data_IF_335629743053
#
_entry.id   IF_335629743053
#
_cell.length_a   1.000
_cell.length_b   1.000
_cell.length_c   1.000
_cell.angle_alpha   90.00
_cell.angle_beta   90.00
_cell.angle_gamma   90.00
#
_symmetry.space_group_name_H-M   'P 1'
#
loop_
_entity.id
_entity.type
_entity.pdbx_description
1 polymer ?
#
# COMPACT_ATOMS: atom_id res chain seq x y z
N UNK A 1 38.41 10.95 -7.67
CA UNK A 1 37.27 11.06 -8.13
C UNK A 1 36.52 9.87 -7.40
N UNK A 2 36.11 10.33 -6.23
CA UNK A 2 35.21 9.22 -5.41
C UNK A 2 33.57 9.05 -6.03
N UNK A 3 33.42 8.01 -6.47
CA UNK A 3 31.88 7.61 -7.04
C UNK A 3 31.70 7.68 -5.67
N UNK A 4 30.44 7.89 -5.55
CA UNK A 4 29.52 8.47 -4.88
C UNK A 4 28.56 6.91 -4.44
N UNK A 5 28.47 6.37 -3.73
CA UNK A 5 27.31 5.14 -3.79
C UNK A 5 25.84 5.89 -3.68
N UNK A 6 24.98 5.78 -4.76
CA UNK A 6 23.53 5.60 -4.85
C UNK A 6 22.84 5.05 -3.73
N UNK A 7 22.66 4.73 -2.50
CA UNK A 7 22.04 3.93 -1.48
C UNK A 7 21.07 3.74 -2.56
N UNK A 8 20.56 2.12 -2.97
CA UNK A 8 19.31 1.72 -3.46
C UNK A 8 17.74 1.95 -2.71
N UNK A 9 17.20 3.01 -3.09
CA UNK A 9 16.19 3.63 -2.71
C UNK A 9 15.07 3.53 -3.67
N UNK A 10 14.07 2.90 -3.39
CA UNK A 10 12.54 2.80 -3.69
C UNK A 10 12.52 4.32 -4.24
N UNK A 11 12.34 4.45 -5.65
CA UNK A 11 11.75 5.45 -6.66
C UNK A 11 10.08 5.55 -6.83
N UNK A 12 9.91 6.82 -7.04
CA UNK A 12 8.52 6.53 -8.08
C UNK A 12 8.36 5.99 -9.37
N UNK A 13 7.43 4.72 -9.85
CA UNK A 13 7.39 4.39 -10.21
C UNK A 13 7.96 2.86 -10.72
N UNK A 14 8.88 2.92 -9.64
CA UNK A 14 9.39 1.19 -9.28
C UNK A 14 8.32 0.30 -9.06
N UNK A 15 8.42 -0.87 -9.73
CA UNK A 15 7.71 -2.37 -8.93
C UNK A 15 8.86 -3.06 -8.07
N UNK A 16 8.04 -3.45 -7.24
CA UNK A 16 8.45 -4.51 -6.11
C UNK A 16 7.38 -5.53 -6.20
N UNK A 17 8.14 -6.42 -5.84
CA UNK A 17 7.43 -7.71 -5.80
C UNK A 17 7.67 -8.57 -4.02
N UNK A 18 7.43 -8.61 -3.05
CA UNK A 18 7.03 -9.19 -1.90
C UNK A 18 6.95 -10.99 -2.54
N UNK A 19 7.46 -11.86 -2.38
CA UNK A 19 7.47 -13.25 -2.51
C UNK A 19 7.67 -14.17 -1.01
N UNK A 20 6.65 -15.16 -1.34
CA UNK A 20 7.33 -16.35 0.29
C UNK A 20 6.15 -16.92 0.26
N UNK A 21 6.38 -17.79 1.23
CA UNK A 21 5.29 -18.75 2.46
C UNK A 21 3.81 -17.94 2.32
N UNK A 22 3.12 -18.68 2.31
CA UNK A 22 2.19 -18.30 3.32
C UNK A 22 2.35 -18.20 4.69
N UNK A 23 1.67 -16.87 5.38
CA UNK A 23 1.46 -16.06 6.82
C UNK A 23 3.24 -15.50 7.00
N UNK A 24 4.01 -15.55 5.54
CA UNK A 24 5.62 -14.99 5.83
C UNK A 24 5.49 -13.66 5.74
N UNK A 25 4.29 -12.51 6.78
CA UNK A 25 4.34 -11.22 6.90
C UNK A 25 4.16 -10.64 5.66
N UNK A 26 3.95 -10.71 4.83
CA UNK A 26 4.04 -10.18 3.37
C UNK A 26 2.76 -9.14 3.44
N UNK A 27 1.51 -9.87 3.79
CA UNK A 27 0.65 -8.33 3.95
C UNK A 27 0.68 -7.15 5.15
N UNK A 28 1.46 -7.67 6.93
CA UNK A 28 2.06 -7.27 7.35
C UNK A 28 2.82 -5.70 7.07
N UNK A 29 3.62 -6.15 6.10
CA UNK A 29 4.64 -5.46 5.49
C UNK A 29 3.73 -3.92 5.19
N UNK A 30 2.50 -4.79 3.85
CA UNK A 30 1.37 -3.88 3.30
C UNK A 30 1.37 -3.10 4.00
N UNK A 31 0.61 -3.45 5.11
CA UNK A 31 -0.21 -2.55 6.02
C UNK A 31 0.87 -1.39 6.96
N UNK A 32 1.79 -2.17 7.32
CA UNK A 32 3.29 -1.06 7.81
C UNK A 32 3.07 0.12 6.64
N UNK A 33 3.62 -0.45 5.21
CA UNK A 33 4.00 0.78 4.47
C UNK A 33 2.63 1.83 4.06
N UNK A 34 1.49 0.86 3.91
CA UNK A 34 0.12 1.83 4.02
C UNK A 34 0.02 2.64 5.32
N UNK A 35 0.23 2.47 6.56
CA UNK A 35 -0.20 3.09 7.82
C UNK A 35 0.55 4.29 7.63
N UNK A 36 1.68 3.95 7.69
CA UNK A 36 3.21 5.38 7.04
C UNK A 36 2.93 6.13 6.14
N UNK A 37 1.87 5.80 4.99
CA UNK A 37 2.21 6.45 3.31
C UNK A 37 0.80 7.49 4.13
N UNK A 38 -0.47 6.61 4.55
CA UNK A 38 -1.52 7.54 4.91
C UNK A 38 -1.38 8.47 6.21
N UNK A 39 -0.66 8.50 6.95
CA UNK A 39 -0.43 9.00 8.18
C UNK A 39 0.14 10.28 7.76
N UNK A 40 -0.65 11.69 8.34
CA UNK A 40 0.36 12.48 8.05
C UNK A 40 1.59 13.09 8.53
N UNK A 41 2.10 14.19 7.95
CA UNK A 41 3.60 14.02 8.35
C UNK A 41 3.88 14.21 9.79
N UNK A 42 3.48 15.26 10.55
CA UNK A 42 2.61 15.96 11.72
C UNK A 42 1.22 15.80 12.44
N UNK A 43 1.02 16.39 13.35
CA UNK A 43 -0.14 16.54 13.90
C UNK A 43 -0.03 18.10 14.81
N UNK A 44 -0.70 19.03 14.53
CA UNK A 44 -0.73 20.11 15.39
C UNK A 44 -1.97 19.97 16.47
N UNK A 45 -1.76 20.13 17.55
CA UNK A 45 -3.08 20.64 18.40
C UNK A 45 -3.32 22.46 18.09
N UNK A 46 -5.02 21.71 17.71
CA UNK A 46 -6.44 22.98 16.95
C UNK A 46 -6.44 23.52 18.54
N UNK A 47 -6.83 24.81 18.88
CA UNK A 47 -8.28 25.17 19.87
C UNK A 47 -9.27 24.58 20.37
N UNK A 48 -9.63 24.36 19.08
CA UNK A 48 -10.67 23.42 19.27
C UNK A 48 -11.23 22.63 20.04
N UNK A 49 -9.69 22.17 20.53
CA UNK A 49 -9.59 20.78 21.65
C UNK A 49 -9.21 21.45 23.10
N UNK A 50 -9.11 22.39 23.19
CA UNK A 50 -8.53 23.19 24.75
C UNK A 50 -9.22 23.84 25.45
N UNK A 51 -9.73 22.92 26.79
CA UNK A 51 -10.12 24.03 27.71
C UNK A 51 -9.45 25.11 27.85
N UNK A 52 -9.96 26.39 28.18
CA UNK A 52 -9.47 27.61 27.96
C UNK A 52 -8.55 27.67 29.14
N UNK A 53 -8.27 27.22 30.13
CA UNK A 53 -7.18 27.55 31.40
C UNK A 53 -5.87 27.63 31.24
N UNK A 54 -5.12 26.66 30.81
CA UNK A 54 -4.01 26.17 30.72
C UNK A 54 -3.57 26.44 29.41
N UNK A 55 -2.58 27.79 29.04
CA UNK A 55 -2.11 27.90 27.94
C UNK A 55 -0.70 28.46 27.66
N UNK A 56 0.25 27.88 27.96
CA UNK A 56 1.42 28.47 27.95
C UNK A 56 2.49 27.73 26.45
N UNK A 57 2.14 26.48 25.76
CA UNK A 57 2.59 26.52 24.57
C UNK A 57 1.70 26.22 23.33
N UNK A 58 1.00 26.76 22.48
CA UNK A 58 -0.34 27.06 21.85
C UNK A 58 0.01 26.35 20.13
N UNK A 59 1.19 26.22 20.59
CA UNK A 59 1.74 25.00 18.79
C UNK A 59 2.36 23.79 18.98
N UNK A 60 1.86 22.95 20.19
CA UNK A 60 2.98 21.68 19.73
C UNK A 60 2.38 21.11 18.69
N UNK A 61 3.84 21.11 17.90
CA UNK A 61 4.12 19.92 16.65
C UNK A 61 4.37 18.81 17.12
N UNK A 62 3.56 17.60 16.86
CA UNK A 62 3.78 15.88 17.21
C UNK A 62 4.22 15.62 15.87
N UNK A 63 5.80 15.03 15.48
CA UNK A 63 5.89 14.53 14.84
C UNK A 63 5.74 13.29 14.53
N UNK A 64 4.51 12.47 13.18
CA UNK A 64 3.91 11.45 13.21
C UNK A 64 5.00 10.66 12.23
N UNK A 65 5.75 11.08 11.53
CA UNK A 65 6.62 10.60 10.16
C UNK A 65 6.02 9.54 9.32
N UNK A 66 4.71 10.10 9.48
CA UNK A 66 3.67 9.94 8.16
C UNK A 66 4.16 10.65 6.77
N UNK A 67 3.82 10.15 5.71
CA UNK A 67 3.19 11.07 4.61
C UNK A 67 2.58 12.33 3.68
N UNK A 68 1.59 11.81 4.46
CA UNK A 68 0.12 12.30 4.17
C UNK A 68 -0.84 12.13 2.94
N UNK A 69 -0.10 10.71 2.28
CA UNK A 69 -0.61 10.32 0.48
C UNK A 69 -1.28 8.96 0.52
N UNK A 70 -2.17 9.43 -0.63
CA UNK A 70 -3.21 8.17 -0.83
C UNK A 70 -2.22 6.65 -1.43
N UNK A 71 -3.28 5.92 -0.77
CA UNK A 71 -2.77 4.43 -1.13
C UNK A 71 -4.27 3.88 -1.24
N UNK A 72 -3.79 2.99 -2.79
CA UNK A 72 -4.66 1.91 -3.42
C UNK A 72 -4.23 0.67 -3.24
N UNK A 73 -4.82 -0.16 -2.71
CA UNK A 73 -4.80 -1.46 -2.19
C UNK A 73 -6.11 -2.27 -3.11
N UNK A 74 -5.40 -2.90 -3.83
CA UNK A 74 -6.03 -4.41 -4.26
C UNK A 74 -6.34 -5.58 -3.57
N UNK A 75 -7.63 -5.98 -3.15
CA UNK A 75 -7.61 -7.28 -2.13
C UNK A 75 -8.55 -8.45 -2.99
N UNK A 76 -7.13 -9.29 -3.86
CA UNK A 76 -7.56 -10.34 -4.47
C UNK A 76 -8.51 -11.13 -3.81
N UNK A 77 -7.91 -12.07 -2.67
CA UNK A 77 -8.35 -12.96 -2.25
C UNK A 77 -9.49 -12.64 -0.57
N UNK A 78 -9.80 -11.42 -1.01
CA UNK A 78 -10.91 -10.77 -0.07
C UNK A 78 -10.13 -10.66 1.85
N UNK A 79 -8.97 -10.80 2.21
CA UNK A 79 -8.53 -11.00 3.26
C UNK A 79 -7.96 -10.06 3.82
N UNK A 80 -8.21 -8.84 3.17
CA UNK A 80 -8.02 -7.14 3.56
C UNK A 80 -8.65 -6.93 5.03
N UNK A 81 -8.26 -6.40 6.01
CA UNK A 81 -8.39 -6.29 7.10
C UNK A 81 -8.41 -4.47 7.92
N UNK A 82 -9.13 -3.86 7.69
CA UNK A 82 -9.32 -2.41 7.98
C UNK A 82 -9.31 -2.25 9.64
N UNK A 83 -9.69 -3.38 10.29
CA UNK A 83 -9.70 -3.27 11.62
C UNK A 83 -8.48 -3.49 12.08
N UNK A 84 -7.62 -4.58 11.60
CA UNK A 84 -6.26 -4.87 11.82
C UNK A 84 -5.18 -3.44 11.44
N UNK A 85 -5.45 -2.68 10.46
CA UNK A 85 -4.62 -1.50 9.88
C UNK A 85 -4.95 -0.87 10.73
N UNK A 86 -6.30 -0.28 11.20
CA UNK A 86 -6.29 0.43 12.27
C UNK A 86 -5.87 0.17 13.57
N UNK A 87 -5.53 -0.90 13.92
CA UNK A 87 -4.75 -1.20 15.27
C UNK A 87 -3.23 -0.96 15.31
N UNK A 88 -2.80 -1.38 14.18
CA UNK A 88 -1.95 -1.39 13.90
C UNK A 88 -1.18 0.25 13.94
N UNK A 89 -2.52 0.91 13.32
CA UNK A 89 -1.83 2.48 13.39
C UNK A 89 -2.14 3.06 14.63
N UNK A 90 -3.12 2.75 15.68
CA UNK A 90 -3.34 3.47 16.52
C UNK A 90 -2.09 2.80 18.14
N UNK A 91 -1.70 1.74 17.87
CA UNK A 91 -0.57 1.45 18.40
C UNK A 91 0.77 2.32 17.85
N UNK A 92 0.90 2.18 16.29
CA UNK A 92 2.16 3.54 15.76
C UNK A 92 2.16 4.84 16.42
N UNK A 93 0.79 5.31 16.57
CA UNK A 93 0.44 6.39 16.94
C UNK A 93 1.05 6.63 18.27
N UNK A 94 0.53 5.60 19.66
CA UNK A 94 0.95 6.15 20.54
C UNK A 94 2.28 5.69 20.96
N UNK A 95 3.05 4.77 20.07
CA UNK A 95 4.44 5.00 20.10
C UNK A 95 5.30 5.57 19.79
N UNK A 96 4.80 6.95 18.91
CA UNK A 96 5.01 8.04 18.08
C UNK A 96 5.12 8.83 19.14
N UNK A 97 3.87 9.39 19.64
CA UNK A 97 3.74 10.61 20.63
C UNK A 97 4.97 10.14 21.98
N UNK A 98 5.06 9.18 22.58
CA UNK A 98 5.41 8.78 23.71
C UNK A 98 7.27 8.69 23.41
N UNK A 99 7.38 8.46 22.37
CA UNK A 99 8.90 8.62 22.20
C UNK A 99 9.14 10.20 21.91
N UNK A 100 8.38 10.86 21.23
CA UNK A 100 8.46 12.17 20.74
C UNK A 100 8.58 13.14 22.33
N UNK A 101 7.39 13.26 22.70
CA UNK A 101 7.30 13.60 24.28
C UNK A 101 7.63 12.62 25.12
N UNK A 102 8.59 13.18 25.70
CA UNK A 102 9.78 12.21 26.65
C UNK A 102 9.00 12.74 28.32
N UNK A 103 8.20 13.56 28.88
CA UNK A 103 7.74 14.11 29.81
C UNK A 103 6.76 15.35 29.88
N UNK A 104 6.65 15.96 28.74
CA UNK A 104 5.49 17.44 28.62
C UNK A 104 3.96 16.53 28.35
N UNK A 105 3.29 16.48 29.46
CA UNK A 105 2.00 15.78 29.85
C UNK A 105 1.15 16.35 29.22
N UNK A 106 1.18 17.74 29.22
CA UNK A 106 0.56 19.03 28.74
C UNK A 106 0.19 19.20 27.13
N UNK A 107 1.33 18.20 26.41
CA UNK A 107 1.42 18.17 24.81
C UNK A 107 0.90 16.54 24.49
N UNK A 108 0.68 15.79 25.90
CA UNK A 108 -0.06 14.43 25.10
C UNK A 108 -1.44 14.30 24.50
N UNK A 109 -1.62 13.53 23.49
CA UNK A 109 -2.68 13.77 22.45
C UNK A 109 -3.48 13.32 23.56
N UNK A 110 -5.14 13.44 23.53
CA UNK A 110 -5.78 12.64 23.67
C UNK A 110 -6.53 11.36 23.45
N UNK A 111 -6.67 10.21 23.56
CA UNK A 111 -7.34 8.67 23.22
C UNK A 111 -8.20 9.46 22.04
N UNK A 112 -9.17 9.87 22.15
CA UNK A 112 -10.24 10.60 21.37
C UNK A 112 -9.62 11.62 19.56
N UNK A 113 -8.31 12.53 20.38
CA UNK A 113 -7.68 12.97 19.24
C UNK A 113 -6.54 12.09 18.19
N UNK A 114 -6.24 10.83 19.07
CA UNK A 114 -5.45 10.13 18.38
C UNK A 114 -6.62 9.16 17.58
N UNK A 115 -7.57 9.03 17.81
CA UNK A 115 -8.87 8.14 17.34
C UNK A 115 -9.03 9.44 16.00
N UNK A 116 -9.33 10.46 16.15
CA UNK A 116 -9.66 11.09 15.06
C UNK A 116 -8.23 11.49 13.81
N UNK A 117 -6.96 10.98 14.12
CA UNK A 117 -5.71 11.20 13.64
C UNK A 117 -5.66 10.02 12.46
N UNK A 118 -6.28 8.80 13.32
CA UNK A 118 -6.31 7.52 12.93
C UNK A 118 -7.47 7.23 11.59
N UNK A 119 -8.85 7.86 12.10
CA UNK A 119 -9.57 7.80 11.16
C UNK A 119 -9.70 8.91 9.99
N UNK A 120 -9.06 9.76 10.17
CA UNK A 120 -8.81 10.87 9.24
C UNK A 120 -7.41 10.60 8.22
N UNK A 121 -6.59 9.68 8.65
CA UNK A 121 -5.88 8.57 8.16
C UNK A 121 -6.56 7.92 6.82
N UNK A 122 -7.53 7.20 7.50
CA UNK A 122 -7.91 6.31 6.66
C UNK A 122 -8.47 6.28 5.68
N UNK A 123 -9.07 7.67 5.23
CA UNK A 123 -9.81 8.49 4.46
C UNK A 123 -8.70 8.34 2.68
N UNK A 124 -7.60 8.00 3.13
CA UNK A 124 -6.66 7.86 2.32
C UNK A 124 -6.81 6.61 1.48
N UNK A 125 -6.57 5.47 2.12
CA UNK A 125 -6.84 4.19 1.52
C UNK A 125 -7.98 3.85 0.77
N UNK A 126 -7.59 3.23 -0.65
CA UNK A 126 -8.72 3.27 -1.52
C UNK A 126 -8.60 1.40 -1.49
N UNK A 127 -9.86 1.10 -1.26
CA UNK A 127 -9.68 -0.32 -1.40
C UNK A 127 -10.34 -1.07 -2.22
N UNK A 128 -9.87 -1.93 -2.96
CA UNK A 128 -10.87 -2.69 -4.30
C UNK A 128 -10.88 -3.70 -4.42
N UNK A 129 -11.78 -4.95 -4.12
CA UNK A 129 -12.03 -6.49 -3.93
C UNK A 129 -12.90 -6.54 -5.46
N UNK A 130 -11.65 -7.24 -6.11
CA UNK A 130 -12.59 -7.82 -7.48
C UNK A 130 -12.14 -9.17 -7.64
N UNK A 131 -13.74 -9.39 -7.63
CA UNK A 131 -13.42 -11.52 -7.31
C UNK A 131 -13.37 -11.98 -8.44
N UNK A 132 -13.20 -11.13 -10.06
CA UNK A 132 -12.84 -11.88 -11.16
C UNK A 132 -11.76 -11.06 -11.97
N UNK A 133 -11.30 -11.54 -12.63
CA UNK A 133 -10.04 -11.66 -13.57
C UNK A 133 -10.27 -10.24 -14.46
N UNK A 134 -11.69 -10.02 -15.05
CA UNK A 134 -12.25 -8.91 -16.08
C UNK A 134 -12.65 -7.68 -15.11
N UNK A 135 -13.26 -7.96 -13.96
CA UNK A 135 -13.33 -6.50 -12.46
C UNK A 135 -11.95 -6.20 -12.82
N UNK A 136 -11.00 -7.20 -11.96
CA UNK A 136 -9.57 -6.95 -12.13
C UNK A 136 -9.23 -5.87 -13.24
N UNK A 137 -9.17 -6.16 -14.08
CA UNK A 137 -8.68 -5.77 -15.79
C UNK A 137 -9.48 -4.54 -15.47
N UNK A 138 -10.69 -4.54 -15.71
CA UNK A 138 -11.33 -3.09 -16.04
C UNK A 138 -11.23 -2.13 -14.67
N UNK A 139 -10.92 -2.51 -13.48
CA UNK A 139 -10.75 -1.65 -12.34
C UNK A 139 -9.03 -0.94 -12.68
N UNK A 140 -8.22 -1.67 -13.51
CA UNK A 140 -6.87 -1.19 -13.69
C UNK A 140 -7.03 0.02 -14.77
N UNK A 141 -7.78 -0.08 -15.59
CA UNK A 141 -7.73 0.48 -17.07
C UNK A 141 -8.45 2.26 -16.62
N UNK A 142 -9.60 2.30 -15.96
CA UNK A 142 -10.16 3.03 -15.14
C UNK A 142 -9.31 4.08 -14.03
N UNK A 143 -8.59 3.36 -13.64
CA UNK A 143 -7.60 3.70 -12.25
C UNK A 143 -7.02 5.11 -12.30
N UNK A 144 -6.06 5.21 -13.96
CA UNK A 144 -5.27 6.96 -13.73
C UNK A 144 -6.23 7.89 -13.59
N UNK A 145 -7.84 7.46 -14.34
CA UNK A 145 -8.77 8.42 -13.86
C UNK A 145 -8.96 8.91 -12.89
N UNK A 146 -9.49 7.67 -12.47
CA UNK A 146 -9.87 7.62 -10.57
C UNK A 146 -8.71 8.81 -9.47
N UNK A 147 -7.80 7.89 -9.78
CA UNK A 147 -6.69 8.98 -9.15
C UNK A 147 -6.26 10.21 -9.18
N UNK A 148 -6.76 11.08 -10.46
CA UNK A 148 -7.09 12.38 -10.76
C UNK A 148 -8.23 13.04 -10.53
N UNK A 149 -9.29 12.37 -10.95
CA UNK A 149 -10.57 12.71 -9.95
C UNK A 149 -9.91 13.13 -8.73
N UNK A 150 -9.89 12.51 -7.85
CA UNK A 150 -9.57 12.37 -6.28
C UNK A 150 -8.30 13.46 -5.57
N UNK A 151 -7.45 13.24 -6.96
CA UNK A 151 -6.07 14.28 -6.37
C UNK A 151 -6.86 15.94 -6.70
N UNK A 152 -7.75 15.67 -7.72
CA UNK A 152 -8.58 17.22 -7.80
C UNK A 152 -9.02 17.60 -7.13
N UNK A 153 -10.19 16.73 -6.05
CA UNK A 153 -10.93 16.83 -5.09
C UNK A 153 -10.34 16.63 -3.66
N UNK A 154 -9.44 16.03 -3.40
CA UNK A 154 -8.57 16.02 -2.42
C UNK A 154 -7.13 16.18 -2.46
N UNK A 155 -6.87 16.74 -1.30
CA UNK A 155 -5.30 17.90 -1.30
C UNK A 155 -4.46 16.65 -1.10
N UNK A 156 -4.48 15.47 -1.66
CA UNK A 156 -3.35 14.27 -1.62
C UNK A 156 -3.09 13.72 -2.81
N UNK A 157 -1.92 13.41 -2.97
CA UNK A 157 -1.33 12.78 -4.37
C UNK A 157 -1.20 10.96 -3.87
N UNK A 158 -1.34 10.12 -4.94
CA UNK A 158 -1.02 8.34 -4.36
C UNK A 158 0.42 8.07 -4.75
N UNK A 159 0.29 7.73 -3.61
CA UNK A 159 2.36 7.67 -4.04
C UNK A 159 2.24 5.55 -4.29
N UNK A 160 1.32 5.16 -3.36
CA UNK A 160 1.52 3.46 -3.80
C UNK A 160 0.03 2.52 -4.61
N UNK A 161 0.09 1.80 -5.37
CA UNK A 161 -0.65 1.16 -6.01
C UNK A 161 0.06 -0.31 -5.29
N UNK A 162 -0.99 -0.84 -4.31
CA UNK A 162 -0.56 -1.97 -3.49
C UNK A 162 -1.39 -3.12 -4.27
N UNK A 163 -0.71 -4.65 -4.35
CA UNK A 163 -1.94 -5.76 -4.84
C UNK A 163 -1.64 -6.88 -4.15
N UNK A 164 -2.27 -7.47 -3.11
CA UNK A 164 -2.79 -8.20 -2.66
C UNK A 164 -2.41 -9.84 -2.89
N UNK A 165 -1.96 -10.44 -3.22
CA UNK A 165 -1.82 -11.79 -4.15
C UNK A 165 -2.08 -11.74 -5.55
N UNK A 166 -1.25 -11.28 -6.02
CA UNK A 166 -1.56 -10.64 -7.83
C UNK A 166 -1.63 -12.03 -8.59
N UNK A 167 -1.25 -13.29 -8.05
CA UNK A 167 -1.67 -14.75 -8.31
C UNK A 167 -2.95 -14.92 -7.88
N UNK A 168 -3.39 -14.75 -7.69
CA UNK A 168 -4.63 -15.25 -7.10
C UNK A 168 -5.78 -15.57 -8.25
N UNK A 169 -6.06 -15.08 -9.13
CA UNK A 169 -6.34 -15.18 -10.60
C UNK A 169 -5.79 -16.57 -11.36
N UNK A 170 -4.58 -16.48 -11.19
CA UNK A 170 -3.65 -17.59 -11.95
C UNK A 170 -3.91 -18.86 -11.51
N UNK A 171 -4.28 -19.01 -10.06
CA UNK A 171 -4.56 -20.60 -10.01
C UNK A 171 -5.63 -21.03 -10.17
N UNK A 172 -6.90 -20.31 -9.84
CA UNK A 172 -7.85 -20.82 -10.38
C UNK A 172 -8.51 -21.52 -11.36
N UNK A 173 -7.89 -21.35 -12.97
CA UNK A 173 -7.21 -21.48 -13.88
C UNK A 173 -7.14 -22.56 -13.93
N UNK A 174 -5.71 -23.29 -13.19
CA UNK A 174 -4.81 -24.79 -13.20
C UNK A 174 -6.01 -25.57 -12.67
N UNK A 175 -7.07 -25.61 -11.69
CA UNK A 175 -8.16 -26.74 -11.55
C UNK A 175 -9.11 -27.17 -11.98
N UNK A 176 -8.93 -26.29 -13.69
CA UNK A 176 -10.01 -26.43 -14.65
C UNK A 176 -8.76 -27.33 -15.72
N UNK A 177 -7.62 -27.20 -15.75
CA UNK A 177 -6.65 -28.10 -16.64
C UNK A 177 -6.31 -29.54 -16.46
N UNK A 178 -6.81 -30.11 -15.29
CA UNK A 178 -6.76 -31.33 -14.92
C UNK A 178 -8.05 -32.10 -15.01
N UNK A 179 -8.92 -31.47 -15.28
CA UNK A 179 -10.19 -32.11 -15.81
C UNK A 179 -10.46 -32.08 -17.16
N UNK A 180 -9.69 -32.02 -18.17
CA UNK A 180 -9.11 -32.49 -19.41
C UNK A 180 -10.21 -31.84 -20.55
N UNK A 181 -10.43 -30.27 -20.73
CA UNK A 181 -10.86 -29.57 -21.61
C UNK A 181 -9.81 -28.48 -22.03
N UNK A 182 -9.63 -28.78 -23.10
CA UNK A 182 -8.33 -28.04 -24.17
C UNK A 182 -8.55 -26.47 -24.07
N UNK A 183 -8.36 -25.99 -22.69
CA UNK A 183 -8.74 -24.62 -22.61
C UNK A 183 -7.27 -23.93 -22.98
N UNK A 184 -6.86 -23.78 -24.54
CA UNK A 184 -6.03 -22.78 -25.19
C UNK A 184 -5.07 -22.35 -24.40
N UNK A 185 -3.60 -22.90 -23.68
CA UNK A 185 -2.62 -22.11 -23.34
C UNK A 185 -2.07 -20.53 -23.20
N UNK A 186 -3.37 -20.25 -24.56
CA UNK A 186 -2.98 -18.29 -25.40
C UNK A 186 -3.66 -18.05 -24.26
N UNK A 187 -4.93 -18.18 -23.63
CA UNK A 187 -5.59 -17.21 -22.50
C UNK A 187 -5.06 -16.41 -21.07
N UNK A 188 -4.34 -17.73 -20.82
CA UNK A 188 -3.07 -17.47 -19.49
C UNK A 188 -2.29 -16.75 -19.56
N UNK A 189 -1.34 -16.47 -20.94
CA UNK A 189 -0.50 -15.83 -21.57
C UNK A 189 -1.23 -14.62 -21.94
N UNK A 190 -2.19 -14.52 -22.52
CA UNK A 190 -3.12 -13.12 -22.90
C UNK A 190 -3.15 -12.22 -21.22
N UNK A 191 -3.78 -13.02 -20.54
CA UNK A 191 -3.94 -12.28 -19.36
C UNK A 191 -3.07 -11.18 -18.58
N UNK A 192 -1.88 -12.20 -18.62
CA UNK A 192 -0.81 -11.56 -17.56
C UNK A 192 -0.48 -9.99 -18.40
N UNK A 193 -0.02 -10.53 -19.47
CA UNK A 193 0.14 -9.58 -20.80
C UNK A 193 -0.87 -8.22 -20.41
N UNK A 194 -2.02 -8.35 -20.62
CA UNK A 194 -3.14 -7.65 -20.14
C UNK A 194 -3.06 -6.75 -19.30
N UNK A 195 -2.95 -7.04 -17.57
CA UNK A 195 -2.30 -6.36 -16.57
C UNK A 195 -1.30 -5.88 -16.50
N UNK A 196 0.10 -6.42 -17.07
CA UNK A 196 1.49 -5.54 -17.59
C UNK A 196 1.27 -4.20 -18.08
N UNK A 197 0.70 -4.68 -19.35
CA UNK A 197 0.15 -3.27 -20.10
C UNK A 197 -0.34 -2.42 -19.33
N UNK A 198 -1.61 -2.97 -18.60
CA UNK A 198 -2.38 -2.03 -17.69
C UNK A 198 -1.46 -1.13 -16.73
N UNK A 199 -0.69 -2.03 -15.64
CA UNK A 199 0.43 -1.31 -14.64
C UNK A 199 1.55 -0.58 -15.62
N UNK A 200 1.88 -0.59 -16.59
CA UNK A 200 2.17 -0.05 -17.32
C UNK A 200 1.88 1.74 -17.41
N UNK A 201 0.56 1.08 -17.96
CA UNK A 201 0.16 2.78 -18.67
C UNK A 201 -0.04 3.51 -17.35
N UNK A 202 -0.47 2.92 -16.15
CA UNK A 202 -0.93 3.53 -14.90
C UNK A 202 0.36 4.20 -14.06
N UNK A 203 1.67 3.29 -14.13
CA UNK A 203 3.22 3.60 -13.97
C UNK A 203 3.42 5.23 -14.75
N UNK A 204 3.34 5.16 -15.68
CA UNK A 204 3.46 6.00 -16.93
C UNK A 204 2.71 7.35 -16.46
N UNK A 205 0.90 7.01 -16.23
CA UNK A 205 0.32 8.51 -16.32
C UNK A 205 0.06 9.11 -15.05
N UNK A 206 0.84 8.49 -13.73
CA UNK A 206 0.27 8.34 -12.24
C UNK A 206 1.94 8.71 -11.03
N UNK A 207 2.27 7.89 -12.18
CA UNK A 207 4.19 7.64 -11.42
C UNK A 207 4.01 6.92 -10.12
N UNK A 208 2.70 6.77 -9.81
CA UNK A 208 3.15 5.83 -8.27
C UNK A 208 3.75 4.54 -8.63
N UNK A 209 4.61 3.79 -7.28
CA UNK A 209 5.08 2.49 -7.01
C UNK A 209 4.06 1.63 -6.66
N UNK A 210 4.06 0.54 -7.56
CA UNK A 210 3.66 -0.74 -7.50
C UNK A 210 4.01 -2.02 -6.52
N UNK A 211 3.85 -1.99 -5.69
CA UNK A 211 3.97 -3.14 -4.72
C UNK A 211 3.08 -4.60 -4.97
N UNK A 212 3.60 -5.34 -4.92
CA UNK A 212 2.52 -6.75 -5.53
C UNK A 212 3.14 -7.63 -4.49
N UNK A 213 2.20 -8.71 -4.20
CA UNK A 213 2.62 -10.20 -3.23
C UNK A 213 1.91 -11.24 -3.73
N UNK A 214 3.06 -12.45 -3.48
CA UNK A 214 2.99 -13.53 -4.39
C UNK A 214 3.06 -14.56 -3.01
N UNK A 215 2.27 -15.89 -3.35
CA UNK A 215 2.53 -16.74 -2.45
C UNK A 215 3.48 -17.94 -3.49
N UNK A 216 4.42 -18.07 -2.64
CA UNK A 216 5.58 -18.81 -3.70
C UNK A 216 5.60 -20.30 -2.58
N UNK A 217 5.27 -21.19 -3.03
CA UNK A 217 5.40 -22.48 -2.91
C UNK A 217 6.76 -23.41 -3.31
N UNK A 218 7.62 -22.82 -4.09
CA UNK A 218 9.28 -23.63 -4.30
C UNK A 218 9.72 -22.36 -4.20
N UNK A 219 11.08 -22.68 -4.05
CA UNK A 219 12.22 -21.53 -4.55
C UNK A 219 12.29 -20.91 -5.59
N UNK A 220 13.02 -20.24 -6.24
CA UNK A 220 13.01 -19.86 -7.86
C UNK A 220 13.19 -20.11 -8.96
N UNK A 221 14.30 -21.24 -8.67
CA UNK A 221 14.86 -21.83 -9.82
C UNK A 221 13.64 -22.85 -10.25
N UNK A 222 12.34 -23.61 -10.02
CA UNK A 222 11.93 -24.36 -10.25
C UNK A 222 10.26 -23.98 -10.96
N UNK A 223 9.87 -22.65 -10.61
CA UNK A 223 8.44 -22.53 -11.46
C UNK A 223 8.80 -21.53 -12.32
N UNK A 224 7.86 -22.36 -13.95
CA UNK A 224 8.04 -21.15 -14.75
C UNK A 224 7.09 -19.73 -14.00
N UNK A 225 8.10 -18.60 -13.96
CA UNK A 225 7.39 -17.35 -13.69
C UNK A 225 6.46 -16.84 -14.95
N UNK A 226 5.42 -16.11 -13.84
CA UNK A 226 5.00 -14.90 -14.83
C UNK A 226 6.10 -13.65 -14.91
N UNK A 227 6.52 -13.61 -15.75
CA UNK A 227 6.94 -12.70 -15.92
C UNK A 227 6.58 -11.42 -16.17
N UNK A 228 6.21 -11.24 -14.94
CA UNK A 228 5.69 -9.41 -14.46
C UNK A 228 7.69 -9.10 -15.34
N UNK A 229 7.84 -8.84 -15.75
CA UNK A 229 8.54 -7.72 -16.79
C UNK A 229 8.32 -6.33 -16.34
N UNK A 230 8.76 -6.21 -15.28
CA UNK A 230 8.33 -4.56 -14.67
C UNK A 230 8.93 -4.77 -13.30
N UNK A 231 9.41 -5.88 -12.63
CA UNK A 231 10.46 -6.35 -11.58
C UNK A 231 12.03 -6.02 -12.25
N UNK A 232 12.64 -4.56 -11.89
CA UNK A 232 13.99 -4.88 -11.74
C UNK A 232 14.08 -5.78 -10.18
N UNK A 233 14.82 -6.86 -10.36
CA UNK A 233 15.49 -7.70 -8.81
C UNK A 233 16.26 -6.83 -8.03
N UNK A 234 15.59 -6.37 -7.14
CA UNK A 234 16.49 -5.59 -5.76
C UNK A 234 17.03 -6.87 -5.16
N UNK A 235 18.08 -7.52 -5.33
CA UNK A 235 18.57 -8.19 -4.34
C UNK A 235 19.48 -7.39 -3.32
N UNK A 236 18.65 -8.16 -2.14
CA UNK A 236 19.42 -7.46 -0.71
C UNK A 236 20.59 -8.58 -0.85
N UNK A 237 21.33 -7.80 -0.15
CA UNK A 237 22.68 -8.61 0.16
C UNK A 237 22.88 -8.55 1.42
#
# INVERSE_FOLDING_TARGET
PSASNSQDSIQRGDVIEFYGPASGGKTTILYHIALTTILPPSWNRTYENLDLYDITDVNATIELNGRGKGVIFFDLDGKFDIQRLYSMMIYYLHRRVKTTLKEDINLIPSESEIESIAKNALKRIHVFKPNLPESFYATLLDLPKYMKELQQSESYEFSFLMIDQINTFYWEDKDYDEVGIIANDTWKNNNVHYYVQALKQIIELTGVTVITTNWAITPPEAVDRIPLNLCYPVVAH
#
